data_IF_205674164488
#
_entry.id   IF_205674164488
#
_cell.length_a   1.000
_cell.length_b   1.000
_cell.length_c   1.000
_cell.angle_alpha   90.00
_cell.angle_beta   90.00
_cell.angle_gamma   90.00
#
_symmetry.space_group_name_H-M   'P 1'
#
loop_
_entity.id
_entity.type
_entity.pdbx_description
1 polymer ?
#
# COMPACT_ATOMS: atom_id res chain seq x y z
N UNK A 1 41.43 3.02 31.20
CA UNK A 1 41.16 3.07 29.94
C UNK A 1 40.33 2.30 29.49
N UNK A 2 40.48 0.89 29.64
CA UNK A 2 39.67 -0.81 28.82
C UNK A 2 38.35 -0.77 29.94
N UNK A 3 38.39 -0.66 31.09
CA UNK A 3 36.88 -0.74 31.76
C UNK A 3 36.15 0.88 31.60
N UNK A 4 36.75 1.82 31.47
CA UNK A 4 35.79 3.28 30.92
C UNK A 4 35.42 2.90 29.89
N UNK A 5 35.79 2.17 28.74
CA UNK A 5 35.49 2.11 27.79
C UNK A 5 34.27 0.86 26.91
N UNK A 6 34.54 -0.35 28.38
CA UNK A 6 33.16 -0.75 27.97
C UNK A 6 32.25 -0.22 29.00
N UNK A 7 32.30 0.30 30.02
CA UNK A 7 31.16 1.32 30.65
C UNK A 7 30.72 2.07 29.81
N UNK A 8 31.30 2.51 28.78
CA UNK A 8 30.45 3.69 27.65
C UNK A 8 29.68 2.81 26.50
N UNK A 9 30.41 2.05 26.34
CA UNK A 9 30.09 1.18 24.93
C UNK A 9 28.89 0.48 25.57
N UNK A 10 28.66 -0.10 26.57
CA UNK A 10 27.68 -0.70 27.24
C UNK A 10 26.26 0.46 27.80
N UNK A 11 26.56 1.22 27.89
CA UNK A 11 25.63 2.53 28.19
C UNK A 11 25.00 2.88 26.47
N UNK A 12 25.92 3.20 25.10
CA UNK A 12 25.44 3.28 24.63
C UNK A 12 24.31 2.03 23.92
N UNK A 13 24.93 0.82 23.60
CA UNK A 13 24.08 0.13 23.60
C UNK A 13 23.00 0.05 24.17
N UNK A 14 22.33 0.45 25.55
CA UNK A 14 21.80 -0.09 26.43
C UNK A 14 21.00 1.21 26.02
N UNK A 15 21.17 2.22 25.78
CA UNK A 15 20.57 3.86 25.48
C UNK A 15 19.98 3.17 23.92
N UNK A 16 20.41 2.86 22.93
CA UNK A 16 19.81 2.39 21.40
C UNK A 16 18.72 1.49 21.55
N UNK A 17 19.15 0.57 22.72
CA UNK A 17 18.15 -0.76 22.82
C UNK A 17 16.51 -0.32 23.45
N UNK A 18 16.92 1.50 24.61
CA UNK A 18 16.22 1.93 24.96
C UNK A 18 15.38 2.68 23.88
N UNK A 19 16.05 3.72 22.94
CA UNK A 19 15.03 4.44 22.01
C UNK A 19 14.66 3.42 20.79
N UNK A 20 15.05 2.30 20.83
CA UNK A 20 14.12 1.10 20.04
C UNK A 20 12.69 0.51 19.96
N UNK A 21 12.63 0.33 21.91
CA UNK A 21 11.86 -0.27 22.27
C UNK A 21 11.04 1.28 22.50
N UNK A 22 11.42 2.65 23.21
CA UNK A 22 10.60 3.53 23.44
C UNK A 22 9.98 3.98 21.59
N UNK A 23 10.55 3.78 20.72
CA UNK A 23 10.06 4.03 19.51
C UNK A 23 8.88 3.47 18.57
N UNK A 24 9.19 1.66 19.39
CA UNK A 24 7.99 0.51 19.14
C UNK A 24 6.70 0.70 20.23
N UNK A 25 7.13 1.39 21.70
CA UNK A 25 5.62 1.91 22.42
C UNK A 25 5.27 2.80 21.75
N UNK A 26 5.70 3.73 21.51
CA UNK A 26 5.11 5.33 20.96
C UNK A 26 4.33 5.29 19.83
N UNK A 27 4.92 4.24 18.79
CA UNK A 27 4.57 3.97 17.51
C UNK A 27 3.37 3.04 17.28
N UNK A 28 3.62 1.87 18.56
CA UNK A 28 2.77 0.47 18.34
C UNK A 28 4.07 0.02 17.24
N UNK A 29 3.36 -1.43 17.31
CA UNK A 29 4.05 -2.59 16.11
C UNK A 29 3.97 -1.52 14.32
N UNK A 30 3.14 -0.36 14.61
CA UNK A 30 2.86 -0.08 13.16
C UNK A 30 2.20 -1.16 12.40
N UNK A 31 1.16 -1.81 13.10
CA UNK A 31 0.30 -3.30 12.45
C UNK A 31 -0.45 -3.13 13.56
N UNK A 32 -1.86 -3.18 13.03
CA UNK A 32 -3.42 -3.16 13.34
C UNK A 32 -3.84 -4.41 12.87
N UNK A 33 -3.59 -5.45 13.78
CA UNK A 33 -4.19 -7.07 13.66
C UNK A 33 -5.66 -6.66 13.44
N UNK A 34 -6.51 -5.65 13.72
CA UNK A 34 -7.77 -5.98 13.57
C UNK A 34 -8.19 -5.42 12.47
N UNK A 35 -7.77 -4.16 12.01
CA UNK A 35 -7.80 -3.65 10.74
C UNK A 35 -7.46 -4.95 9.29
N UNK A 36 -6.57 -5.50 9.37
CA UNK A 36 -5.81 -6.43 8.90
C UNK A 36 -6.80 -7.54 8.74
N UNK A 37 -7.26 -8.34 9.71
CA UNK A 37 -8.03 -8.92 9.48
C UNK A 37 -9.86 -8.63 9.14
N UNK A 38 -10.05 -7.66 9.62
CA UNK A 38 -11.82 -6.93 8.71
C UNK A 38 -11.35 -6.61 7.20
N UNK A 39 -10.00 -6.60 6.55
CA UNK A 39 -10.16 -6.19 5.22
C UNK A 39 -9.97 -7.22 4.78
N UNK A 40 -9.27 -8.64 5.21
CA UNK A 40 -9.46 -10.54 4.83
C UNK A 40 -10.96 -10.42 4.71
N UNK A 41 -11.86 -10.34 5.83
CA UNK A 41 -13.46 -10.36 5.79
C UNK A 41 -14.11 -9.88 5.08
N UNK A 42 -13.61 -8.83 4.82
CA UNK A 42 -14.49 -8.02 3.76
C UNK A 42 -14.13 -8.06 2.34
N UNK A 43 -12.96 -8.77 2.36
CA UNK A 43 -12.54 -9.16 0.43
C UNK A 43 -13.84 -9.99 -0.08
N UNK A 44 -14.06 -9.50 -1.43
CA UNK A 44 -15.33 -9.43 -2.14
C UNK A 44 -14.74 -9.83 -3.65
N UNK A 45 -14.44 -10.93 -4.21
CA UNK A 45 -13.52 -11.41 -5.32
C UNK A 45 -14.50 -10.60 -6.39
N UNK A 46 -15.75 -10.83 -6.40
CA UNK A 46 -16.53 -9.87 -7.42
C UNK A 46 -16.52 -8.22 -7.39
N UNK A 47 -16.29 -7.57 -6.61
CA UNK A 47 -16.13 -6.97 -6.13
C UNK A 47 -15.11 -6.13 -6.80
N UNK A 48 -13.91 -6.24 -6.04
CA UNK A 48 -12.48 -6.03 -6.30
C UNK A 48 -12.52 -6.42 -7.91
N UNK A 49 -12.75 -7.74 -8.72
CA UNK A 49 -12.36 -7.76 -10.04
C UNK A 49 -13.19 -6.71 -10.54
N UNK A 50 -14.35 -6.32 -10.39
CA UNK A 50 -14.85 -5.45 -11.65
C UNK A 50 -14.26 -3.90 -11.10
N UNK A 51 -13.40 -3.69 -10.07
CA UNK A 51 -12.74 -2.24 -10.18
C UNK A 51 -11.67 -2.61 -10.68
N UNK A 52 -10.99 -3.75 -10.27
CA UNK A 52 -9.48 -4.14 -11.22
C UNK A 52 -9.53 -4.17 -12.67
N UNK A 53 -10.80 -5.00 -13.48
CA UNK A 53 -11.31 -4.32 -14.99
C UNK A 53 -11.41 -3.26 -15.48
N UNK A 54 -12.11 -2.06 -14.53
CA UNK A 54 -12.04 -0.90 -14.95
C UNK A 54 -10.61 -0.02 -14.94
N UNK A 55 -10.08 -0.88 -13.47
CA UNK A 55 -8.57 0.00 -14.03
C UNK A 55 -7.94 -0.29 -14.84
N UNK A 56 -7.99 -1.58 -15.82
CA UNK A 56 -7.59 -2.15 -16.48
C UNK A 56 -7.83 -1.14 -17.85
N UNK A 57 -9.06 -0.84 -18.68
CA UNK A 57 -9.61 0.32 -19.06
C UNK A 57 -9.16 0.96 -19.31
N UNK A 58 -8.68 1.79 -17.57
CA UNK A 58 -8.07 3.07 -17.71
C UNK A 58 -6.89 3.18 -18.35
N UNK A 59 -5.75 1.75 -17.71
CA UNK A 59 -4.50 1.76 -18.30
C UNK A 59 -4.33 1.64 -19.51
N UNK A 60 -5.35 1.00 -20.74
CA UNK A 60 -5.38 0.77 -22.21
C UNK A 60 -6.13 2.30 -22.67
N UNK A 61 -6.55 3.15 -22.01
CA UNK A 61 -6.93 4.42 -22.45
C UNK A 61 -5.62 5.51 -22.71
N UNK A 62 -4.71 5.17 -21.44
CA UNK A 62 -3.91 6.28 -21.27
C UNK A 62 -2.18 4.87 -21.20
N UNK A 63 -1.85 4.96 -22.14
CA UNK A 63 -0.55 3.71 -22.30
C UNK A 63 0.57 4.12 -22.21
N UNK A 64 0.34 6.09 -21.88
CA UNK A 64 1.83 6.81 -21.52
C UNK A 64 1.47 6.79 -19.93
N UNK A 65 0.44 6.98 -18.98
CA UNK A 65 0.50 6.70 -17.59
C UNK A 65 1.78 5.93 -16.92
N UNK A 66 2.17 6.77 -16.48
CA UNK A 66 3.34 6.34 -15.14
C UNK A 66 2.32 6.30 -14.32
N UNK A 67 1.47 6.77 -13.83
CA UNK A 67 0.51 6.22 -12.47
C UNK A 67 -0.81 7.14 -12.78
N UNK A 68 -2.02 5.98 -12.55
CA UNK A 68 -3.65 6.31 -12.76
C UNK A 68 -3.42 6.10 -11.31
N UNK A 69 -4.25 7.04 -10.53
CA UNK A 69 -4.99 7.28 -9.05
C UNK A 69 -6.19 7.21 -9.39
N UNK A 70 -7.10 6.69 -8.56
CA UNK A 70 -8.86 6.18 -8.65
C UNK A 70 -9.20 6.00 -7.45
N UNK A 71 -9.53 7.98 -7.03
CA UNK A 71 -10.66 7.91 -5.87
C UNK A 71 -12.10 8.14 -6.16
N UNK A 72 -12.79 8.32 -4.82
CA UNK A 72 -14.24 8.47 -5.24
C UNK A 72 -14.61 9.74 -6.43
N UNK A 73 -14.23 10.87 -6.28
CA UNK A 73 -14.66 11.52 -6.94
C UNK A 73 -13.60 12.04 -8.32
N UNK A 74 -12.11 11.38 -7.90
CA UNK A 74 -11.42 11.94 -9.44
C UNK A 74 -11.06 10.21 -9.66
N UNK A 75 -10.63 10.89 -11.03
CA UNK A 75 -9.93 9.51 -11.49
C UNK A 75 -8.27 10.79 -12.45
N UNK A 76 -7.23 10.55 -11.66
CA UNK A 76 -6.01 11.18 -12.24
C UNK A 76 -5.10 10.47 -12.89
N UNK A 77 -4.71 10.91 -13.91
CA UNK A 77 -3.69 10.24 -14.77
C UNK A 77 -2.10 11.50 -14.54
N UNK A 78 -0.73 10.84 -15.01
CA UNK A 78 0.06 11.22 -14.87
C UNK A 78 1.04 10.08 -15.65
N UNK A 79 1.14 11.12 -16.74
CA UNK A 79 2.21 10.58 -18.01
C UNK A 79 3.85 11.05 -17.38
N UNK A 80 4.53 10.10 -18.00
CA UNK A 80 6.10 10.79 -17.88
C UNK A 80 6.69 12.44 -17.91
N UNK A 81 7.05 12.87 -17.00
CA UNK A 81 7.55 13.97 -17.23
C UNK A 81 6.37 15.21 -16.96
N UNK A 82 5.06 15.06 -17.11
CA UNK A 82 4.10 15.65 -17.18
C UNK A 82 3.48 16.20 -15.81
N UNK A 83 2.50 16.96 -15.56
CA UNK A 83 1.71 17.15 -14.35
C UNK A 83 0.69 15.95 -14.57
N UNK A 84 -0.35 15.61 -13.24
CA UNK A 84 -1.00 15.40 -12.48
C UNK A 84 -2.37 15.50 -13.56
N UNK A 85 -3.29 15.17 -14.16
CA UNK A 85 -4.74 15.90 -14.55
C UNK A 85 -5.38 15.02 -14.70
N UNK A 86 -6.50 15.25 -13.64
CA UNK A 86 -7.50 14.94 -12.65
C UNK A 86 -8.93 15.03 -13.68
N UNK A 87 -9.76 13.89 -13.72
CA UNK A 87 -11.17 14.26 -14.17
C UNK A 87 -12.04 13.58 -13.35
N UNK A 88 -13.60 14.24 -13.17
CA UNK A 88 -13.82 13.72 -12.34
C UNK A 88 -14.65 12.03 -13.00
N UNK A 89 -14.64 11.10 -11.60
CA UNK A 89 -15.39 9.88 -11.89
C UNK A 89 -16.92 10.03 -12.61
N UNK A 90 -17.02 9.13 -13.11
CA UNK A 90 -18.60 8.83 -14.09
C UNK A 90 -19.24 8.15 -13.17
N UNK A 91 -20.73 8.09 -13.01
CA UNK A 91 -21.66 7.91 -11.89
C UNK A 91 -21.64 6.22 -11.74
N UNK A 92 -20.64 5.47 -12.91
CA UNK A 92 -20.71 4.29 -13.00
C UNK A 92 -19.53 4.04 -12.38
N UNK A 93 -18.31 5.11 -12.33
CA UNK A 93 -17.04 4.54 -11.79
C UNK A 93 -17.06 4.77 -10.07
N UNK A 94 -17.90 5.80 -10.04
CA UNK A 94 -18.43 6.27 -8.53
C UNK A 94 -18.72 4.96 -7.60
N UNK A 95 -19.91 4.86 -8.49
CA UNK A 95 -20.66 3.21 -7.78
C UNK A 95 -20.01 2.20 -7.61
N UNK A 96 -19.10 2.07 -8.22
CA UNK A 96 -17.78 0.82 -8.39
C UNK A 96 -17.07 0.68 -7.24
N UNK A 97 -16.27 2.10 -7.49
CA UNK A 97 -15.60 2.44 -6.12
C UNK A 97 -16.76 2.06 -4.68
N UNK A 98 -17.63 2.97 -4.41
CA UNK A 98 -18.38 2.57 -3.66
C UNK A 98 -18.73 1.45 -2.80
N UNK A 99 -18.57 0.63 -3.73
CA UNK A 99 -19.09 -0.99 -3.47
C UNK A 99 -18.13 -1.79 -3.22
N UNK A 100 -17.00 -0.82 -2.54
CA UNK A 100 -15.74 -1.66 -2.03
C UNK A 100 -15.11 -1.08 -0.44
N UNK A 101 -15.24 -2.08 0.07
CA UNK A 101 -15.39 -1.64 1.52
C UNK A 101 -14.10 -0.64 1.80
N UNK A 102 -14.27 0.77 2.52
CA UNK A 102 -14.03 1.71 2.64
C UNK A 102 -12.04 1.74 1.92
N UNK A 103 -12.28 1.77 0.81
CA UNK A 103 -11.42 2.10 0.01
C UNK A 103 -10.92 3.86 0.14
N UNK A 104 -9.73 3.90 0.23
CA UNK A 104 -9.14 5.38 -0.15
C UNK A 104 -8.73 5.67 -1.36
N UNK A 105 -8.24 4.73 -2.02
CA UNK A 105 -7.58 5.22 -3.79
C UNK A 105 -7.49 3.77 -4.17
N UNK A 106 -7.73 3.50 -5.55
CA UNK A 106 -6.82 2.45 -6.03
C UNK A 106 -5.80 3.18 -7.21
N UNK A 107 -4.89 2.30 -7.52
CA UNK A 107 -3.64 2.97 -7.79
C UNK A 107 -3.06 1.59 -9.03
N UNK A 108 -3.05 2.30 -9.96
CA UNK A 108 -2.60 1.83 -11.20
C UNK A 108 -0.35 2.34 -11.09
N UNK A 109 0.63 1.79 -11.55
CA UNK A 109 1.66 2.71 -11.81
C UNK A 109 2.62 1.62 -12.66
N UNK A 110 3.44 2.24 -13.70
CA UNK A 110 4.43 2.06 -14.92
C UNK A 110 5.59 1.27 -13.79
N UNK A 111 6.39 1.38 -13.13
CA UNK A 111 7.04 0.69 -11.90
C UNK A 111 6.42 -0.87 -11.62
N UNK A 112 5.38 -0.72 -11.59
CA UNK A 112 4.73 -1.96 -10.90
C UNK A 112 3.74 -2.83 -11.83
N UNK A 113 3.65 -2.54 -13.22
CA UNK A 113 2.78 -2.48 -14.78
C UNK A 113 1.34 -3.72 -14.78
N UNK A 114 1.83 -4.89 -14.25
CA UNK A 114 1.11 -5.76 -13.84
C UNK A 114 0.14 -5.89 -12.57
N UNK A 115 0.15 -4.77 -11.86
CA UNK A 115 -1.04 -4.93 -10.19
C UNK A 115 -1.42 -3.66 -10.51
N UNK A 116 -2.54 -3.60 -9.64
CA UNK A 116 -3.66 -2.60 -9.04
C UNK A 116 -3.68 -2.60 -7.64
N UNK A 117 -3.18 -1.60 -7.23
CA UNK A 117 -3.42 -1.75 -6.01
C UNK A 117 -4.43 -1.05 -5.14
N UNK A 118 -5.16 -1.24 -4.35
CA UNK A 118 -6.56 -0.98 -3.27
C UNK A 118 -5.91 -0.29 -1.99
N UNK A 119 -5.63 0.82 -1.93
CA UNK A 119 -5.10 1.40 -0.43
C UNK A 119 -6.36 1.78 0.29
N UNK A 120 -6.05 1.13 1.66
CA UNK A 120 -7.31 1.49 2.59
C UNK A 120 -6.69 2.60 4.23
N UNK A 121 -7.41 3.02 4.40
CA UNK A 121 -7.19 3.88 5.73
C UNK A 121 -5.74 5.30 5.53
N UNK A 122 -6.34 5.98 4.38
CA UNK A 122 -5.09 6.78 3.69
C UNK A 122 -4.75 7.97 4.90
N UNK A 123 -5.66 8.96 5.48
CA UNK A 123 -5.58 9.66 6.79
C UNK A 123 -5.02 9.30 8.07
N UNK A 124 -5.52 7.76 7.94
CA UNK A 124 -5.14 7.42 9.63
C UNK A 124 -4.22 6.10 9.47
N UNK A 125 -3.27 6.08 9.84
CA UNK A 125 -2.23 5.03 9.87
C UNK A 125 -2.70 4.53 10.76
N UNK A 126 -1.82 2.64 10.65
CA UNK A 126 -1.35 1.74 9.52
C UNK A 126 -2.11 1.69 8.80
N UNK A 127 -1.67 1.92 7.26
CA UNK A 127 -2.47 1.93 5.93
C UNK A 127 -2.00 0.28 5.62
N UNK A 128 -3.03 -0.51 4.79
CA UNK A 128 -3.16 -1.53 4.39
C UNK A 128 -3.30 -1.64 2.45
N UNK A 129 -2.75 -2.40 2.09
CA UNK A 129 -2.81 -2.23 0.96
C UNK A 129 -3.87 -3.76 0.22
N UNK A 130 -4.82 -4.06 -0.95
CA UNK A 130 -5.03 -5.45 -1.38
C UNK A 130 -4.24 -5.12 -2.67
N UNK A 131 -3.54 -6.03 -2.89
CA UNK A 131 -3.14 -5.83 -4.44
C UNK A 131 -3.56 -7.30 -5.14
N UNK A 132 -4.21 -6.91 -6.80
CA UNK A 132 -4.26 -8.00 -7.54
C UNK A 132 -2.52 -7.71 -8.33
N UNK A 133 -2.44 -9.12 -8.51
CA UNK A 133 -1.29 -9.29 -9.35
C UNK A 133 -1.61 -10.93 -10.48
N UNK A 134 -0.46 -11.19 -11.07
CA UNK A 134 -0.59 -12.56 -11.56
C UNK A 134 -0.27 -13.70 -11.23
N UNK A 135 -0.81 -14.41 -11.24
CA UNK A 135 -0.88 -15.58 -10.62
C UNK A 135 0.77 -16.51 -10.23
N UNK A 136 1.93 -16.13 -11.11
CA UNK A 136 3.34 -16.33 -11.04
C UNK A 136 4.24 -15.53 -10.01
N UNK A 137 3.28 -14.20 -9.78
CA UNK A 137 4.13 -13.05 -8.90
C UNK A 137 4.98 -13.78 -8.01
N UNK A 138 6.06 -13.75 -7.12
CA UNK A 138 6.06 -14.05 -5.74
C UNK A 138 5.80 -12.27 -5.07
N UNK A 139 5.21 -12.32 -4.05
CA UNK A 139 4.95 -11.74 -3.35
C UNK A 139 5.37 -11.37 -2.42
N UNK A 140 5.92 -12.74 -1.66
CA UNK A 140 6.42 -12.19 -1.02
C UNK A 140 8.07 -11.46 -0.97
N UNK A 141 9.10 -11.69 -1.39
CA UNK A 141 9.78 -10.74 -2.73
C UNK A 141 9.37 -9.65 -3.01
N UNK A 142 8.26 -9.06 -3.70
CA UNK A 142 7.67 -8.21 -3.91
C UNK A 142 7.16 -7.29 -2.54
N UNK A 143 6.55 -8.06 -1.65
CA UNK A 143 6.42 -7.20 -0.54
C UNK A 143 7.49 -6.79 0.24
N UNK A 144 8.63 -8.33 0.33
CA UNK A 144 10.17 -7.09 1.00
C UNK A 144 10.65 -6.29 0.71
N UNK A 145 10.68 -6.25 -0.96
CA UNK A 145 11.30 -5.17 -1.57
C UNK A 145 10.60 -3.63 -1.79
N UNK A 146 9.39 -3.65 -1.44
CA UNK A 146 8.53 -2.54 -1.51
C UNK A 146 8.49 -2.12 0.12
N UNK A 147 9.16 -2.66 0.73
CA UNK A 147 8.58 -2.70 2.36
C UNK A 147 7.34 -2.92 2.96
N UNK A 148 6.50 -3.81 2.88
CA UNK A 148 5.54 -4.46 3.23
C UNK A 148 5.74 -5.29 4.06
N UNK A 149 5.07 -5.04 5.29
CA UNK A 149 5.87 -5.84 6.56
C UNK A 149 4.90 -6.95 7.19
N UNK A 150 4.05 -7.58 5.84
CA UNK A 150 3.44 -8.35 5.78
C UNK A 150 2.44 -8.77 4.79
N UNK A 151 2.43 -10.18 4.70
CA UNK A 151 1.35 -10.50 3.56
C UNK A 151 0.28 -11.77 3.92
N UNK A 152 -0.86 -11.54 3.35
CA UNK A 152 -1.90 -12.85 3.55
C UNK A 152 -2.42 -12.88 2.15
N UNK A 153 -2.33 -13.83 1.71
CA UNK A 153 -3.28 -14.72 0.60
C UNK A 153 -4.19 -14.47 0.85
N UNK A 154 -5.56 -13.56 -0.26
CA UNK A 154 -7.08 -13.79 -0.47
C UNK A 154 -7.47 -15.30 -1.03
N UNK A 155 -7.10 -14.98 -2.45
CA UNK A 155 -7.11 -15.93 -3.35
C UNK A 155 -6.34 -15.75 -4.40
N UNK A 156 -6.28 -16.61 -5.37
CA UNK A 156 -4.96 -16.72 -6.53
C UNK A 156 -5.63 -14.98 -7.29
N UNK A 157 -4.38 -14.52 -7.14
CA UNK A 157 -3.75 -13.50 -7.63
C UNK A 157 -4.09 -12.39 -6.56
N UNK A 158 -5.16 -12.13 -5.36
CA UNK A 158 -5.38 -11.83 -4.39
C UNK A 158 -4.40 -11.57 -3.16
N UNK A 159 -3.60 -10.38 -3.14
CA UNK A 159 -2.84 -10.11 -1.74
C UNK A 159 -3.86 -9.02 -0.82
N UNK A 160 -3.71 -9.32 0.50
CA UNK A 160 -3.44 -8.53 1.68
C UNK A 160 -1.82 -8.36 1.87
N UNK A 161 -1.77 -6.83 1.53
CA UNK A 161 -0.48 -6.21 1.56
C UNK A 161 -0.37 -5.76 3.13
N UNK A 162 0.15 -5.79 4.63
CA UNK A 162 0.94 -4.82 5.11
C UNK A 162 1.28 -3.70 5.22
N UNK A 163 0.95 -2.79 6.79
CA UNK A 163 1.41 -1.13 6.09
C UNK A 163 2.94 -1.01 6.06
N UNK A 164 3.51 -0.36 5.16
CA UNK A 164 4.83 -0.18 5.05
C UNK A 164 5.16 1.26 6.09
N UNK A 165 6.16 0.82 7.11
CA UNK A 165 6.16 1.23 8.55
C UNK A 165 7.01 2.67 8.13
N UNK A 166 7.88 3.05 7.36
CA UNK A 166 8.52 4.16 7.11
C UNK A 166 7.93 5.03 5.59
N UNK A 167 8.00 6.27 5.99
CA UNK A 167 6.49 6.73 5.40
C UNK A 167 7.16 7.47 4.49
N UNK A 168 8.68 7.86 4.17
CA UNK A 168 9.27 7.86 3.07
C UNK A 168 9.42 6.77 2.06
N UNK A 169 9.67 5.97 2.53
CA UNK A 169 9.56 4.90 1.96
C UNK A 169 7.87 4.11 1.33
N UNK A 170 6.86 4.70 1.97
CA UNK A 170 5.49 4.64 1.78
C UNK A 170 5.15 5.87 1.05
N UNK A 171 6.01 6.78 0.82
CA UNK A 171 5.39 8.34 -0.17
C UNK A 171 5.87 7.33 -1.04
N UNK A 172 7.16 7.25 -1.26
CA UNK A 172 8.17 6.40 -2.69
C UNK A 172 7.49 5.20 -3.16
N UNK A 173 6.56 4.59 -2.38
CA UNK A 173 5.78 3.34 -3.27
C UNK A 173 4.41 4.11 -4.22
N UNK A 174 4.36 5.27 -3.50
CA UNK A 174 2.66 5.70 -4.00
C UNK A 174 3.25 6.95 -4.78
N UNK A 175 4.57 7.69 -5.44
CA UNK A 175 5.05 8.64 -5.80
C UNK A 175 5.60 7.93 -7.22
#
# INVERSE_FOLDING_TARGET
MLVTLVVVAALFVAFRVAVLWSLEAYFGSGFDHRRFDKLETAFDHTRFSKAEARMEELVAAHPQAERIVWTRAWICVRDSGRAEVCERTTPGDEATYLALPSADRIVHQSKDQDRTFFCFYGEDPPRYTIMHAPDDTDVDEFADDRGFRSTRALEPGWTLLGPIPDLDRETAQWQ
#
